data_IF_107342392371
#
_entry.id   IF_107342392371
#
_cell.length_a   1.000
_cell.length_b   1.000
_cell.length_c   1.000
_cell.angle_alpha   90.00
_cell.angle_beta   90.00
_cell.angle_gamma   90.00
#
_symmetry.space_group_name_H-M   'P 1'
#
loop_
_entity.id
_entity.type
_entity.pdbx_description
1 polymer ?
#
# COMPACT_ATOMS: atom_id res chain seq x y z
N UNK A 1 -9.41 44.86 10.14
CA UNK A 1 -10.04 44.76 8.34
C UNK A 1 -10.07 42.87 8.41
N UNK A 2 -11.87 42.38 8.32
CA UNK A 2 -11.56 41.11 8.66
C UNK A 2 -11.44 40.30 7.15
N UNK A 3 -10.42 39.12 7.19
CA UNK A 3 -10.68 37.98 5.89
C UNK A 3 -11.43 38.10 5.48
N UNK A 4 -12.87 37.29 5.94
CA UNK A 4 -14.04 37.11 5.89
C UNK A 4 -14.56 38.03 4.49
N UNK A 5 -14.72 39.37 5.41
CA UNK A 5 -15.24 40.63 4.48
C UNK A 5 -14.45 40.93 3.70
N UNK A 6 -13.64 40.64 3.46
CA UNK A 6 -12.38 41.09 2.10
C UNK A 6 -12.82 39.94 0.75
N UNK A 7 -12.74 38.34 1.67
CA UNK A 7 -13.54 37.96 0.56
C UNK A 7 -14.86 38.29 -0.02
N UNK A 8 -16.12 38.33 0.91
CA UNK A 8 -16.84 38.48 0.40
C UNK A 8 -16.66 39.38 -0.68
N UNK A 9 -16.23 41.19 0.17
CA UNK A 9 -16.47 41.65 -1.03
C UNK A 9 -15.51 41.73 -2.54
N UNK A 10 -14.61 40.96 -2.64
CA UNK A 10 -13.72 40.16 -3.92
C UNK A 10 -15.03 38.94 -4.32
N UNK A 11 -15.61 38.53 -3.76
CA UNK A 11 -16.47 37.44 -4.53
C UNK A 11 -17.61 38.41 -5.16
N UNK A 12 -18.05 39.45 -4.52
CA UNK A 12 -19.43 40.41 -4.98
C UNK A 12 -18.87 41.38 -6.05
N UNK A 13 -17.52 41.57 -6.23
CA UNK A 13 -16.95 42.26 -7.18
C UNK A 13 -16.40 41.22 -8.52
N UNK A 14 -16.09 40.30 -8.16
CA UNK A 14 -16.22 38.95 -9.42
C UNK A 14 -17.66 39.01 -10.14
N UNK A 15 -18.83 38.20 -9.22
CA UNK A 15 -20.13 38.38 -9.62
C UNK A 15 -20.77 39.45 -10.44
N UNK A 16 -19.89 40.45 -10.26
CA UNK A 16 -20.72 41.52 -11.33
C UNK A 16 -19.51 42.16 -12.49
N UNK A 17 -18.77 41.77 -12.60
CA UNK A 17 -17.59 41.85 -13.86
C UNK A 17 -18.85 41.41 -14.85
N UNK A 18 -18.04 41.97 -16.22
CA UNK A 18 -18.66 41.42 -17.43
C UNK A 18 -18.04 40.02 -17.73
N UNK A 19 -18.48 38.49 -18.31
CA UNK A 19 -17.78 37.51 -19.13
C UNK A 19 -16.57 37.80 -19.57
N UNK A 20 -16.43 38.44 -20.54
CA UNK A 20 -15.08 39.11 -20.96
C UNK A 20 -13.94 39.50 -20.18
N UNK A 21 -14.21 40.17 -19.16
CA UNK A 21 -13.39 41.00 -18.16
C UNK A 21 -12.70 39.65 -17.83
N UNK A 22 -14.24 38.88 -16.82
CA UNK A 22 -13.86 38.16 -15.89
C UNK A 22 -12.63 36.93 -16.50
N UNK A 23 -13.07 36.50 -18.15
CA UNK A 23 -12.05 35.47 -18.92
C UNK A 23 -10.91 36.05 -18.86
N UNK A 24 -10.66 37.80 -19.39
CA UNK A 24 -9.16 38.26 -19.59
C UNK A 24 -8.40 37.64 -18.36
N UNK A 25 -9.07 38.35 -17.07
CA UNK A 25 -8.79 38.60 -15.72
C UNK A 25 -8.17 36.91 -15.37
N UNK A 26 -8.83 36.19 -15.23
CA UNK A 26 -8.61 34.56 -15.52
C UNK A 26 -7.50 33.78 -16.08
N UNK A 27 -7.49 34.45 -17.20
CA UNK A 27 -6.23 34.04 -18.09
C UNK A 27 -5.04 34.22 -17.71
N UNK A 28 -5.22 35.89 -17.33
CA UNK A 28 -3.50 36.43 -16.74
C UNK A 28 -3.51 35.85 -15.30
N UNK A 29 -4.38 36.01 -14.28
CA UNK A 29 -4.15 34.85 -13.29
C UNK A 29 -3.54 33.54 -13.27
N UNK A 30 -4.32 32.72 -14.43
CA UNK A 30 -3.52 31.41 -14.47
C UNK A 30 -1.82 31.60 -15.38
N UNK A 31 -1.62 32.52 -15.83
CA UNK A 31 -0.84 32.39 -17.06
C UNK A 31 0.58 32.85 -15.58
N UNK A 32 -0.11 33.30 -14.85
CA UNK A 32 0.66 33.88 -13.59
C UNK A 32 1.06 32.91 -12.11
N UNK A 33 -0.09 32.09 -12.28
CA UNK A 33 0.52 30.80 -11.27
C UNK A 33 1.16 29.89 -12.54
N UNK A 34 0.80 29.52 -13.47
CA UNK A 34 1.96 28.88 -13.88
C UNK A 34 3.50 29.53 -14.32
N UNK A 35 3.52 30.79 -14.80
CA UNK A 35 4.73 31.69 -14.43
C UNK A 35 5.50 30.87 -13.20
N UNK A 36 4.74 31.58 -12.07
CA UNK A 36 5.28 31.13 -10.38
C UNK A 36 5.76 29.53 -10.63
N UNK A 37 4.42 29.39 -10.61
CA UNK A 37 4.93 27.26 -10.65
C UNK A 37 6.16 26.46 -11.40
N UNK A 38 6.36 27.57 -12.47
CA UNK A 38 7.43 26.85 -13.34
C UNK A 38 8.59 27.81 -13.50
N UNK A 39 8.90 28.50 -12.33
CA UNK A 39 9.83 29.41 -12.17
C UNK A 39 10.95 28.33 -11.17
N UNK A 40 11.41 27.29 -12.16
CA UNK A 40 12.30 26.52 -12.05
C UNK A 40 13.45 27.31 -10.99
N UNK A 41 14.24 28.03 -11.04
CA UNK A 41 14.86 29.19 -10.23
C UNK A 41 14.34 29.15 -8.54
N UNK A 42 12.89 29.69 -8.48
CA UNK A 42 12.34 29.81 -7.08
C UNK A 42 12.36 28.44 -6.57
N UNK A 43 11.57 27.39 -7.32
CA UNK A 43 11.14 26.06 -6.57
C UNK A 43 12.66 25.39 -6.37
N UNK A 44 14.01 25.64 -7.16
CA UNK A 44 14.83 25.24 -6.94
C UNK A 44 15.68 25.39 -6.02
N UNK A 45 15.40 26.67 -6.02
CA UNK A 45 16.48 27.83 -4.65
C UNK A 45 15.27 27.31 -3.24
N UNK A 46 14.09 27.04 -3.45
CA UNK A 46 13.32 26.86 -1.63
C UNK A 46 14.03 25.19 -1.53
N UNK A 47 13.54 24.36 -2.82
CA UNK A 47 14.10 23.18 -2.18
C UNK A 47 15.58 22.93 -1.96
N UNK A 48 16.78 23.71 -2.50
CA UNK A 48 17.52 23.63 -1.81
C UNK A 48 17.56 24.27 0.09
N UNK A 49 17.29 25.53 0.30
CA UNK A 49 16.94 26.05 1.62
C UNK A 49 16.34 24.87 2.42
N UNK A 50 15.30 23.95 1.73
CA UNK A 50 14.45 23.17 2.80
C UNK A 50 15.32 22.16 3.00
N UNK A 51 16.30 21.58 1.94
CA UNK A 51 17.54 20.60 1.82
C UNK A 51 18.52 20.99 2.71
N UNK A 52 18.68 21.91 3.31
CA UNK A 52 20.26 22.21 4.02
C UNK A 52 19.29 22.80 5.55
N UNK A 53 18.19 22.52 5.43
CA UNK A 53 17.50 22.21 6.54
C UNK A 53 17.94 20.80 8.20
N UNK A 54 18.15 20.21 6.89
CA UNK A 54 18.41 18.51 7.16
C UNK A 54 16.93 18.46 8.02
N UNK A 55 16.18 18.17 7.52
CA UNK A 55 14.94 17.72 8.46
C UNK A 55 14.98 15.97 8.37
N UNK A 56 15.35 15.61 6.89
CA UNK A 56 15.34 14.17 7.86
C UNK A 56 16.32 13.63 8.91
N UNK A 57 17.48 14.59 8.92
CA UNK A 57 18.36 13.92 10.37
C UNK A 57 17.86 14.61 11.59
N UNK A 58 16.70 15.91 11.99
CA UNK A 58 15.68 15.92 12.61
C UNK A 58 14.92 15.18 12.93
N UNK A 59 13.83 14.38 12.05
CA UNK A 59 13.35 13.35 12.10
C UNK A 59 13.87 12.19 12.61
N UNK A 60 14.83 12.03 12.25
CA UNK A 60 15.40 10.64 12.39
C UNK A 60 15.85 10.77 14.60
N UNK A 61 16.02 11.98 14.80
CA UNK A 61 16.58 12.16 16.24
C UNK A 61 15.80 11.97 17.16
N UNK A 62 14.39 12.75 16.17
CA UNK A 62 12.87 12.69 16.92
C UNK A 62 12.21 11.68 16.97
N UNK A 63 12.79 10.28 15.95
CA UNK A 63 12.09 8.97 15.89
C UNK A 63 12.56 8.47 17.12
N UNK A 64 14.02 8.87 17.01
CA UNK A 64 14.60 8.07 18.49
C UNK A 64 14.42 8.12 19.65
N UNK A 65 14.27 9.37 19.96
CA UNK A 65 13.48 10.18 21.04
C UNK A 65 12.56 9.10 21.49
N UNK A 66 11.78 9.28 20.59
CA UNK A 66 10.36 8.34 21.07
C UNK A 66 10.37 6.90 20.96
N UNK A 67 11.33 6.23 20.41
CA UNK A 67 11.47 5.11 20.20
C UNK A 67 12.41 4.44 21.62
N UNK A 68 13.22 5.33 22.35
CA UNK A 68 13.98 5.28 23.47
C UNK A 68 12.64 5.42 24.48
N UNK A 69 12.03 6.29 24.52
CA UNK A 69 11.04 6.37 25.60
C UNK A 69 9.49 5.60 25.49
N UNK A 70 9.68 4.72 24.69
CA UNK A 70 8.70 3.12 24.10
C UNK A 70 7.56 3.85 23.31
N UNK A 71 7.65 4.55 22.96
CA UNK A 71 6.53 5.52 22.28
C UNK A 71 6.54 5.01 20.61
N UNK A 72 6.36 3.63 20.48
CA UNK A 72 6.69 3.25 18.96
C UNK A 72 6.04 4.06 17.95
N UNK A 73 4.29 4.45 18.26
CA UNK A 73 3.81 5.18 17.46
C UNK A 73 4.53 6.38 16.79
N UNK A 74 4.84 7.58 17.58
CA UNK A 74 5.52 8.45 17.38
C UNK A 74 6.91 8.49 16.70
N UNK A 75 7.90 6.67 17.01
CA UNK A 75 8.57 6.81 16.38
C UNK A 75 8.34 6.46 14.97
N UNK A 76 7.58 5.60 14.76
CA UNK A 76 7.42 5.18 13.60
C UNK A 76 6.69 6.00 12.71
N UNK A 77 6.23 7.37 13.11
CA UNK A 77 6.10 8.37 12.53
C UNK A 77 6.55 9.26 11.81
N UNK A 78 7.83 9.31 12.92
CA UNK A 78 8.91 10.01 12.78
C UNK A 78 9.92 9.88 12.03
N UNK A 79 10.14 8.56 12.23
CA UNK A 79 11.07 6.86 11.37
C UNK A 79 10.79 7.66 9.53
N UNK A 80 9.33 7.13 9.50
CA UNK A 80 8.38 7.57 7.64
C UNK A 80 9.28 9.30 7.50
N UNK A 81 9.25 10.14 7.93
CA UNK A 81 9.55 11.11 7.75
C UNK A 81 11.45 11.10 7.39
N UNK A 82 11.99 11.01 8.09
CA UNK A 82 13.13 10.16 7.10
C UNK A 82 13.26 9.51 6.78
N UNK A 83 13.05 8.53 6.54
CA UNK A 83 13.06 7.28 5.45
C UNK A 83 12.72 8.00 4.38
N UNK A 84 11.14 8.44 3.96
CA UNK A 84 11.41 9.19 2.75
C UNK A 84 12.15 10.08 2.10
N UNK A 85 13.22 10.51 3.08
CA UNK A 85 14.46 11.40 2.72
C UNK A 85 15.31 10.45 2.21
N UNK A 86 15.46 9.18 2.02
CA UNK A 86 16.63 8.28 1.73
C UNK A 86 17.52 7.86 2.91
N UNK A 87 17.08 8.24 4.06
CA UNK A 87 17.82 8.27 5.18
C UNK A 87 17.91 6.50 6.15
N UNK A 88 19.12 5.80 5.14
CA UNK A 88 18.79 4.29 5.62
C UNK A 88 19.01 3.91 6.47
N UNK A 89 19.68 4.28 7.63
CA UNK A 89 19.51 4.28 8.79
C UNK A 89 17.86 4.47 9.78
N UNK A 90 17.50 5.45 9.05
CA UNK A 90 15.75 5.48 9.82
C UNK A 90 15.03 4.26 9.19
N UNK A 91 15.06 3.75 8.01
CA UNK A 91 14.49 2.64 7.27
C UNK A 91 13.99 1.73 7.62
N UNK A 92 15.65 1.11 8.25
CA UNK A 92 15.93 -0.10 8.91
C UNK A 92 15.39 0.37 10.80
N UNK A 93 15.34 1.49 10.93
CA UNK A 93 14.81 1.57 12.31
C UNK A 93 13.42 1.64 12.59
N UNK A 94 12.44 1.83 11.71
CA UNK A 94 11.49 2.21 10.70
C UNK A 94 10.70 0.54 11.19
N UNK A 95 11.39 -0.72 10.33
CA UNK A 95 10.91 -1.92 9.79
C UNK A 95 11.08 -2.45 11.60
N UNK A 96 12.27 -2.37 12.29
CA UNK A 96 11.62 -2.69 13.71
C UNK A 96 10.77 -2.26 14.47
N UNK A 97 10.39 -0.56 14.43
CA UNK A 97 9.45 -0.19 14.98
C UNK A 97 7.95 -0.88 14.73
N UNK A 98 8.20 -0.96 13.39
CA UNK A 98 6.55 -1.28 13.13
C UNK A 98 6.43 -3.29 13.21
N UNK A 99 7.51 -3.92 12.86
CA UNK A 99 7.86 -5.24 13.52
C UNK A 99 7.01 -5.35 15.15
N UNK A 100 7.90 -4.75 15.34
CA UNK A 100 7.56 -4.34 16.99
C UNK A 100 6.05 -4.32 17.38
N UNK A 101 5.36 -3.11 17.07
CA UNK A 101 4.00 -2.67 16.75
C UNK A 101 3.17 -3.94 16.33
N UNK A 102 3.35 -4.24 15.56
CA UNK A 102 2.64 -5.75 15.06
C UNK A 102 2.76 -7.08 15.65
N UNK A 103 3.53 -6.92 16.39
CA UNK A 103 3.73 -7.87 17.51
C UNK A 103 3.11 -7.88 18.88
N UNK A 104 2.66 -6.37 19.49
CA UNK A 104 1.95 -5.87 20.09
C UNK A 104 0.17 -5.47 19.56
N UNK A 105 0.01 -5.57 18.59
CA UNK A 105 -1.03 -5.40 17.51
C UNK A 105 -1.83 -7.32 17.85
N UNK A 106 -0.61 -8.22 17.38
CA UNK A 106 -1.30 -9.19 17.83
C UNK A 106 -1.54 -9.91 18.97
N UNK A 107 -0.65 -9.60 19.57
CA UNK A 107 -1.03 -9.60 21.85
C UNK A 107 -2.19 -9.30 22.12
N UNK A 108 -3.10 -8.27 21.16
CA UNK A 108 -4.55 -7.89 21.92
C UNK A 108 -5.46 -8.05 20.98
N UNK A 109 -5.48 -8.65 20.44
CA UNK A 109 -7.05 -9.78 19.91
C UNK A 109 -8.32 -8.79 20.05
N UNK A 110 -9.14 -8.79 19.03
CA UNK A 110 -9.83 -9.86 17.96
C UNK A 110 -9.49 -9.41 16.02
N UNK A 111 -10.36 -10.28 15.54
CA UNK A 111 -10.75 -9.83 13.90
C UNK A 111 -10.41 -9.25 13.32
N UNK A 112 -10.68 -7.71 13.63
CA UNK A 112 -9.86 -5.96 13.44
C UNK A 112 -8.74 -6.11 13.41
N UNK A 113 -7.88 -6.78 14.40
CA UNK A 113 -6.34 -6.10 14.47
C UNK A 113 -5.62 -6.80 13.53
N UNK A 114 -6.18 -8.27 12.81
CA UNK A 114 -5.52 -8.51 11.64
C UNK A 114 -5.48 -7.97 10.67
N UNK A 115 -6.27 -6.66 10.12
CA UNK A 115 -5.78 -6.37 9.24
C UNK A 115 -4.76 -4.99 9.15
N UNK A 116 -5.05 -4.25 10.52
CA UNK A 116 -4.01 -3.77 10.91
C UNK A 116 -2.50 -4.53 11.31
N UNK A 117 -2.37 -5.12 11.78
CA UNK A 117 -0.96 -6.22 12.07
C UNK A 117 -0.24 -6.83 10.67
N UNK A 118 -1.57 -7.27 9.78
CA UNK A 118 -1.07 -7.37 7.58
C UNK A 118 -0.64 -6.16 7.39
N UNK A 119 -0.90 -4.49 7.72
CA UNK A 119 -0.62 -3.49 7.36
C UNK A 119 0.97 -2.83 8.10
N UNK A 120 0.75 -3.47 8.94
CA UNK A 120 2.00 -2.93 10.09
C UNK A 120 3.20 -3.80 9.33
N UNK A 121 3.09 -5.32 8.82
CA UNK A 121 4.19 -5.86 8.69
C UNK A 121 4.54 -6.01 7.36
N UNK A 122 3.49 -5.41 6.59
CA UNK A 122 3.64 -5.00 4.68
C UNK A 122 4.49 -3.52 4.88
N UNK A 123 3.77 -2.43 5.62
CA UNK A 123 4.68 -1.55 6.27
C UNK A 123 6.50 -1.40 6.29
N UNK A 124 6.56 -2.78 7.19
CA UNK A 124 7.71 -3.02 7.87
C UNK A 124 8.63 -3.66 6.84
N UNK A 125 8.17 -4.79 5.37
CA UNK A 125 8.75 -5.43 5.21
C UNK A 125 9.05 -4.61 3.83
N UNK A 126 8.39 -3.61 3.86
CA UNK A 126 8.82 -2.14 2.27
C UNK A 126 9.97 -1.49 3.35
N UNK A 127 9.91 -1.47 4.53
CA UNK A 127 11.11 -0.52 5.13
C UNK A 127 12.64 -0.86 5.33
N UNK A 128 12.27 -2.74 5.78
CA UNK A 128 13.53 -3.42 5.60
C UNK A 128 14.27 -3.63 4.30
N UNK A 129 13.21 -3.80 3.28
CA UNK A 129 13.48 -3.89 1.78
C UNK A 129 14.49 -2.15 1.33
N UNK A 130 13.79 -1.12 1.61
CA UNK A 130 14.78 -0.21 1.46
C UNK A 130 16.12 -0.08 2.15
N UNK A 131 16.20 -0.18 3.67
CA UNK A 131 17.34 -0.23 4.28
C UNK A 131 17.93 -1.26 3.67
N UNK A 132 17.99 -2.51 3.05
CA UNK A 132 18.69 -3.51 2.64
C UNK A 132 19.30 -3.14 1.03
N UNK A 133 18.73 -2.31 0.46
CA UNK A 133 18.90 -1.66 -0.96
C UNK A 133 19.84 -0.89 -0.48
N UNK A 134 19.88 -0.15 0.75
CA UNK A 134 21.14 0.95 0.86
C UNK A 134 22.14 0.11 1.73
N UNK A 135 22.33 -1.05 1.69
CA UNK A 135 23.35 -1.59 2.63
C UNK A 135 23.54 -2.77 3.69
N UNK A 136 22.20 -2.67 4.36
CA UNK A 136 21.83 -2.67 5.83
C UNK A 136 21.34 -4.17 5.44
N UNK A 137 22.26 -5.71 5.16
CA UNK A 137 22.02 -6.61 4.91
C UNK A 137 21.78 -8.06 6.13
N UNK A 138 21.18 -7.25 7.36
CA UNK A 138 20.76 -8.05 8.44
C UNK A 138 19.27 -7.76 8.17
N UNK A 139 18.55 -6.33 6.98
CA UNK A 139 17.65 -6.51 7.00
C UNK A 139 16.37 -7.13 6.18
N UNK A 140 17.10 -8.33 5.63
CA UNK A 140 17.15 -9.38 4.81
C UNK A 140 16.21 -10.44 5.92
N UNK A 141 17.44 -10.87 6.97
CA UNK A 141 16.97 -11.96 7.57
C UNK A 141 15.87 -11.35 8.84
N UNK A 142 15.70 -9.96 9.09
CA UNK A 142 14.53 -9.63 10.11
C UNK A 142 13.43 -9.81 8.94
N UNK A 143 13.21 -9.41 7.73
CA UNK A 143 12.21 -9.72 6.81
C UNK A 143 11.43 -11.65 7.20
N UNK A 144 12.60 -12.21 6.87
CA UNK A 144 12.07 -13.71 7.03
C UNK A 144 11.85 -14.21 8.63
N UNK A 145 12.66 -13.66 9.85
CA UNK A 145 11.62 -13.89 10.98
C UNK A 145 10.58 -13.10 10.92
N UNK A 146 10.53 -11.98 10.51
CA UNK A 146 8.94 -11.09 10.65
C UNK A 146 7.91 -12.43 10.22
N UNK A 147 8.00 -12.69 8.95
CA UNK A 147 7.09 -13.01 8.36
C UNK A 147 6.93 -14.57 8.69
N UNK A 148 8.11 -15.43 9.21
CA UNK A 148 7.54 -16.69 9.83
C UNK A 148 7.06 -16.18 11.03
N UNK A 149 7.50 -15.32 12.13
CA UNK A 149 6.41 -14.81 12.90
C UNK A 149 4.82 -14.78 12.66
N UNK A 150 5.05 -13.73 11.72
CA UNK A 150 3.45 -13.55 11.10
C UNK A 150 2.62 -14.91 10.81
N UNK A 151 3.17 -16.30 9.56
CA UNK A 151 2.52 -16.81 9.44
C UNK A 151 2.68 -17.97 10.08
N UNK A 152 3.41 -18.27 11.24
CA UNK A 152 2.63 -18.77 12.60
C UNK A 152 1.50 -18.26 13.28
N UNK A 153 1.13 -17.43 13.72
CA UNK A 153 0.31 -16.74 13.88
C UNK A 153 -0.97 -17.05 13.42
N UNK A 154 -0.31 -16.84 11.79
CA UNK A 154 -1.72 -17.21 11.03
C UNK A 154 -2.43 -18.56 10.60
N UNK A 155 -1.37 -19.72 10.98
CA UNK A 155 -1.98 -21.20 10.84
C UNK A 155 -2.86 -21.38 12.04
N UNK A 156 -2.35 -20.91 13.18
CA UNK A 156 -2.82 -21.14 14.71
C UNK A 156 -4.04 -20.21 15.06
N UNK A 157 -5.61 -20.27 14.24
CA UNK A 157 -6.69 -19.44 15.06
C UNK A 157 -7.33 -20.81 15.66
N UNK A 158 -7.31 -20.40 17.39
CA UNK A 158 -7.47 -21.40 18.04
C UNK A 158 -8.83 -21.58 17.78
N UNK A 159 -8.94 -23.45 17.95
CA UNK A 159 -10.31 -24.09 17.77
C UNK A 159 -10.92 -24.67 18.76
N UNK A 160 -11.58 -23.38 19.18
CA UNK A 160 -12.64 -23.20 19.96
C UNK A 160 -14.21 -22.47 19.23
N UNK A 161 -14.34 -23.10 18.18
CA UNK A 161 -16.25 -23.01 17.59
C UNK A 161 -17.03 -23.59 19.01
N UNK A 162 -17.51 -23.53 20.16
CA UNK A 162 -18.56 -23.70 20.94
C UNK A 162 -19.68 -24.11 19.55
N UNK A 163 -19.60 -25.53 20.00
CA UNK A 163 -20.71 -26.44 19.15
C UNK A 163 -21.75 -25.91 18.66
N UNK A 164 -21.62 -25.96 16.95
CA UNK A 164 -23.10 -26.01 16.23
C UNK A 164 -22.50 -27.41 15.21
N UNK A 165 -23.18 -28.21 15.09
CA UNK A 165 -23.84 -29.54 15.07
C UNK A 165 -23.24 -30.06 13.99
N UNK A 166 -23.48 -31.33 13.74
CA UNK A 166 -23.41 -32.45 12.30
C UNK A 166 -24.49 -31.05 11.20
N UNK A 167 -23.42 -31.39 9.92
CA UNK A 167 -23.85 -30.81 9.40
C UNK A 167 -23.99 -29.54 8.71
N UNK A 168 -23.01 -28.62 8.28
CA UNK A 168 -22.54 -27.52 7.54
C UNK A 168 -22.11 -28.54 6.31
N UNK A 169 -23.01 -28.62 5.11
CA UNK A 169 -22.45 -29.43 3.94
C UNK A 169 -21.62 -28.53 3.15
N UNK A 170 -20.42 -28.75 3.04
CA UNK A 170 -19.51 -27.91 1.87
C UNK A 170 -20.03 -27.33 1.13
N UNK A 171 -20.09 -26.39 0.67
CA UNK A 171 -20.72 -26.17 -0.66
C UNK A 171 -19.77 -27.08 -1.74
N UNK A 172 -20.15 -27.73 -2.78
CA UNK A 172 -19.31 -28.83 -3.56
C UNK A 172 -19.42 -28.16 -5.14
N UNK A 173 -19.96 -26.46 -5.05
CA UNK A 173 -20.21 -25.93 -6.53
C UNK A 173 -18.89 -25.71 -7.61
N UNK A 174 -18.12 -25.61 -6.91
CA UNK A 174 -16.65 -25.49 -7.96
C UNK A 174 -16.46 -27.10 -8.34
N UNK A 175 -16.25 -28.26 -7.03
CA UNK A 175 -15.95 -29.18 -7.39
C UNK A 175 -16.57 -30.02 -7.94
N UNK A 176 -17.52 -30.33 -7.97
CA UNK A 176 -18.80 -30.61 -9.39
C UNK A 176 -18.83 -29.63 -10.55
N UNK A 177 -18.42 -28.80 -11.10
CA UNK A 177 -17.72 -28.45 -12.12
C UNK A 177 -17.15 -29.49 -13.07
N UNK A 178 -17.98 -29.85 -13.98
CA UNK A 178 -17.61 -30.06 -15.14
C UNK A 178 -17.25 -30.12 -16.42
N UNK A 179 -16.26 -29.10 -16.91
CA UNK A 179 -16.65 -28.82 -18.01
C UNK A 179 -16.95 -29.27 -19.32
N UNK A 180 -17.72 -29.34 -20.19
CA UNK A 180 -18.25 -29.92 -21.27
C UNK A 180 -17.06 -30.34 -22.33
N UNK A 181 -15.80 -29.62 -22.41
CA UNK A 181 -14.63 -30.17 -23.58
C UNK A 181 -13.04 -30.36 -22.85
N UNK A 182 -13.13 -30.46 -21.40
CA UNK A 182 -12.21 -30.43 -20.81
C UNK A 182 -11.60 -29.22 -20.24
N UNK A 183 -12.11 -27.85 -21.32
CA UNK A 183 -11.31 -26.35 -21.00
C UNK A 183 -12.36 -25.45 -20.63
N UNK A 184 -11.94 -24.64 -19.88
CA UNK A 184 -13.55 -23.73 -19.30
C UNK A 184 -12.92 -22.35 -20.12
N UNK A 185 -13.68 -21.90 -20.68
CA UNK A 185 -14.30 -21.25 -21.15
C UNK A 185 -14.56 -19.81 -20.24
N UNK A 186 -13.66 -18.32 -20.71
CA UNK A 186 -13.64 -17.25 -19.51
C UNK A 186 -14.84 -17.06 -19.61
N UNK A 187 -16.01 -16.98 -19.66
CA UNK A 187 -17.37 -16.92 -18.98
C UNK A 187 -17.85 -17.46 -17.81
N UNK A 188 -17.49 -19.19 -17.62
CA UNK A 188 -17.28 -20.22 -16.83
C UNK A 188 -16.12 -19.92 -15.79
N UNK A 189 -15.08 -19.20 -16.54
CA UNK A 189 -14.13 -18.98 -15.34
C UNK A 189 -14.40 -17.48 -14.29
N UNK A 190 -15.28 -16.80 -15.02
CA UNK A 190 -15.94 -15.41 -13.93
C UNK A 190 -16.89 -16.18 -13.34
N UNK A 191 -17.74 -17.24 -13.80
CA UNK A 191 -18.59 -17.35 -13.02
C UNK A 191 -18.04 -17.75 -11.69
N UNK A 192 -17.42 -19.16 -11.79
CA UNK A 192 -16.48 -19.99 -11.02
C UNK A 192 -15.79 -18.49 -10.10
N UNK A 193 -14.84 -18.17 -10.08
CA UNK A 193 -14.09 -17.09 -9.67
C UNK A 193 -15.03 -15.79 -8.80
N UNK A 194 -16.64 -15.50 -9.55
CA UNK A 194 -17.46 -14.83 -8.65
C UNK A 194 -18.15 -15.54 -7.50
N UNK A 195 -17.91 -16.98 -7.35
CA UNK A 195 -18.44 -17.76 -6.78
C UNK A 195 -17.58 -18.02 -5.37
N UNK A 196 -16.27 -18.44 -6.08
CA UNK A 196 -15.22 -18.90 -5.25
C UNK A 196 -14.50 -17.55 -4.11
N UNK A 197 -14.97 -16.14 -4.73
CA UNK A 197 -15.08 -14.85 -3.61
C UNK A 197 -15.61 -14.34 -2.47
N UNK A 198 -16.76 -15.55 -2.71
CA UNK A 198 -17.92 -15.53 -1.79
C UNK A 198 -18.03 -16.87 -0.45
N UNK A 199 -17.26 -17.77 -1.43
CA UNK A 199 -16.82 -19.21 -0.83
C UNK A 199 -15.91 -19.64 -0.23
N UNK A 200 -15.34 -19.67 0.76
CA UNK A 200 -13.95 -20.19 1.65
C UNK A 200 -13.98 -22.12 1.14
N UNK A 201 -14.94 -22.74 1.21
CA UNK A 201 -14.73 -23.80 0.79
C UNK A 201 -14.53 -23.98 -0.79
N UNK A 202 -14.73 -22.85 -1.59
CA UNK A 202 -14.58 -23.57 -3.01
C UNK A 202 -13.62 -22.52 -3.73
N UNK A 203 -12.69 -21.80 -2.76
CA UNK A 203 -12.00 -21.27 -3.51
C UNK A 203 -10.62 -22.07 -3.63
N UNK A 204 -10.50 -22.96 -2.50
CA UNK A 204 -9.03 -24.15 -3.06
C UNK A 204 -9.71 -24.93 -3.82
N UNK A 205 -10.76 -25.43 -4.15
CA UNK A 205 -10.95 -25.87 -5.42
C UNK A 205 -10.76 -25.41 -7.04
N UNK A 206 -11.37 -24.17 -6.81
CA UNK A 206 -11.02 -22.74 -8.24
C UNK A 206 -9.75 -22.63 -8.42
N UNK A 207 -8.77 -22.46 -7.01
CA UNK A 207 -7.86 -22.53 -7.55
C UNK A 207 -6.98 -23.62 -8.07
N UNK A 208 -7.41 -25.01 -7.40
CA UNK A 208 -6.80 -26.15 -8.29
C UNK A 208 -7.11 -26.66 -9.92
N UNK A 209 -8.58 -25.82 -9.94
CA UNK A 209 -9.28 -26.62 -11.31
C UNK A 209 -8.48 -25.24 -12.29
N UNK A 210 -8.49 -24.00 -11.50
CA UNK A 210 -7.15 -23.23 -12.79
C UNK A 210 -6.08 -23.65 -13.12
N UNK A 211 -5.01 -23.94 -12.50
CA UNK A 211 -4.06 -24.50 -12.20
C UNK A 211 -3.90 -26.19 -13.13
N UNK A 212 -4.80 -27.41 -13.23
CA UNK A 212 -4.98 -27.86 -14.13
C UNK A 212 -5.12 -27.33 -15.59
N UNK A 213 -6.03 -26.91 -15.66
CA UNK A 213 -6.26 -25.99 -16.96
C UNK A 213 -4.99 -24.93 -17.65
N UNK A 214 -4.26 -24.50 -16.44
CA UNK A 214 -3.22 -23.82 -17.28
C UNK A 214 -1.87 -24.84 -17.51
N UNK A 215 -1.74 -26.00 -16.89
CA UNK A 215 -0.95 -27.26 -17.32
C UNK A 215 -1.37 -27.66 -18.43
N UNK A 216 -2.46 -28.11 -18.62
CA UNK A 216 -3.09 -28.51 -20.43
C UNK A 216 -2.50 -27.11 -21.45
N UNK A 217 -2.50 -26.40 -21.28
CA UNK A 217 -1.98 -25.35 -22.24
C UNK A 217 -0.87 -26.15 -22.74
N UNK A 218 -0.58 -26.76 -24.10
CA UNK A 218 1.13 -26.24 -24.61
C UNK A 218 1.34 -25.41 -24.67
N UNK A 219 2.67 -24.95 -24.25
CA UNK A 219 3.79 -24.00 -24.35
C UNK A 219 4.41 -24.07 -25.47
N UNK A 220 3.20 -23.37 -26.53
CA UNK A 220 4.41 -23.37 -28.03
C UNK A 220 4.48 -22.22 -28.26
N UNK A 221 6.01 -22.08 -28.41
CA UNK A 221 6.52 -20.41 -28.61
C UNK A 221 5.62 -19.49 -29.39
N UNK A 222 5.40 -18.33 -28.70
CA UNK A 222 4.39 -17.23 -29.59
C UNK A 222 5.64 -16.63 -29.91
N UNK A 223 5.94 -16.64 -31.26
CA UNK A 223 6.95 -15.91 -32.29
C UNK A 223 6.71 -14.94 -31.93
N UNK A 224 7.60 -13.36 -31.40
CA UNK A 224 7.28 -12.52 -31.36
C UNK A 224 7.56 -11.58 -32.63
N UNK A 225 6.47 -10.77 -33.35
CA UNK A 225 6.30 -10.70 -34.19
C UNK A 225 6.67 -9.37 -34.06
N UNK A 226 7.36 -8.46 -33.67
CA UNK A 226 8.59 -7.70 -33.36
C UNK A 226 10.04 -8.00 -33.48
N UNK A 227 10.37 -9.45 -33.76
CA UNK A 227 11.81 -9.39 -34.09
C UNK A 227 12.50 -8.94 -35.12
N UNK A 228 13.67 -8.17 -35.03
CA UNK A 228 14.07 -7.67 -35.81
C UNK A 228 14.88 -8.15 -36.70
N UNK A 229 15.07 -9.06 -38.28
CA UNK A 229 15.59 -9.58 -39.21
C UNK A 229 16.85 -9.25 -39.39
N UNK A 230 18.18 -9.67 -38.76
CA UNK A 230 19.36 -9.62 -39.26
C UNK A 230 19.60 -10.03 -40.47
#
# INVERSE_FOLDING_TARGET
MNLDAVLAAAASAIARMPEAEFAVGLARLEEEFRRLRFDDIACARHAAFVDSLDLDRAAYELGRRHDADGNLGEAARWYRVAARSDHADAALRLGRTLDLLADRCAATGPYSVQREELHLITEAAQAYAEAYAAGYTEAADRIDEMLAAFTRRQRFPDRRQPDSGPDAARCAHVRDFVPANGVLTDEEIQELSRHAAQCMSCLEDFVGLVRAAASATPSGAVADPFAPVR
#
